data_IF_246846534933
#
_entry.id   IF_246846534933
#
_cell.length_a   1.000
_cell.length_b   1.000
_cell.length_c   1.000
_cell.angle_alpha   90.00
_cell.angle_beta   90.00
_cell.angle_gamma   90.00
#
_symmetry.space_group_name_H-M   'P 1'
#
loop_
_entity.id
_entity.type
_entity.pdbx_description
1 polymer ?
#
# COMPACT_ATOMS: atom_id res chain seq x y z
N UNK A 1 -17.16 15.81 16.26
CA UNK A 1 -17.16 17.13 15.86
C UNK A 1 -17.24 16.90 13.86
N UNK A 2 -18.01 17.82 13.09
CA UNK A 2 -17.66 17.32 11.55
C UNK A 2 -16.96 18.16 11.39
N UNK A 3 -15.11 17.96 11.01
CA UNK A 3 -14.53 18.96 10.83
C UNK A 3 -14.75 19.09 9.15
N UNK A 4 -14.91 20.62 8.81
CA UNK A 4 -15.33 21.18 7.94
C UNK A 4 -14.36 20.39 6.32
N UNK A 5 -14.63 19.86 5.54
CA UNK A 5 -14.01 19.23 4.52
C UNK A 5 -12.63 20.48 3.78
N UNK A 6 -13.51 21.64 3.88
CA UNK A 6 -12.43 22.93 3.38
C UNK A 6 -11.24 23.04 4.15
N UNK A 7 -11.02 22.67 5.81
CA UNK A 7 -10.16 23.00 6.59
C UNK A 7 -8.96 21.62 6.65
N UNK A 8 -9.65 20.26 6.27
CA UNK A 8 -8.90 19.37 6.10
C UNK A 8 -7.74 19.36 4.31
N UNK A 9 -8.72 19.46 3.83
CA UNK A 9 -7.96 20.14 2.47
C UNK A 9 -6.79 21.17 2.49
N UNK A 10 -7.41 22.23 3.30
CA UNK A 10 -5.90 23.82 3.56
C UNK A 10 -5.06 22.94 4.71
N UNK A 11 -5.32 21.69 5.47
CA UNK A 11 -4.15 21.32 6.59
C UNK A 11 -3.18 20.55 5.61
N UNK A 12 -3.80 19.82 4.35
CA UNK A 12 -2.96 19.01 3.70
C UNK A 12 -1.97 19.60 3.07
N UNK A 13 -2.27 21.02 2.71
CA UNK A 13 -1.51 21.81 1.63
C UNK A 13 -0.11 22.24 2.50
N UNK A 14 -0.01 22.19 3.50
CA UNK A 14 1.14 22.51 4.53
C UNK A 14 2.54 20.82 4.57
N UNK A 15 3.57 21.81 3.81
CA UNK A 15 4.46 20.32 4.01
C UNK A 15 4.80 19.17 4.89
N UNK A 16 4.51 19.73 6.04
CA UNK A 16 4.97 19.12 7.40
C UNK A 16 3.31 18.02 7.46
N UNK A 17 2.18 18.30 6.99
CA UNK A 17 1.21 17.41 6.56
C UNK A 17 1.37 15.93 6.23
N UNK A 18 2.06 15.63 5.69
CA UNK A 18 2.68 13.90 5.89
C UNK A 18 2.05 12.64 6.25
N UNK A 19 2.27 13.00 7.60
CA UNK A 19 1.44 12.21 8.57
C UNK A 19 -0.34 12.18 8.77
N UNK A 20 -0.44 13.27 8.49
CA UNK A 20 -1.99 13.19 8.35
C UNK A 20 -2.33 12.83 7.01
N UNK A 21 -2.02 13.11 6.00
CA UNK A 21 -2.18 12.55 4.54
C UNK A 21 -1.72 10.61 4.37
N UNK A 22 -0.78 10.59 5.29
CA UNK A 22 -0.62 9.14 5.46
C UNK A 22 -1.92 8.16 6.32
N UNK A 23 -2.08 8.82 7.09
CA UNK A 23 -3.74 8.21 8.24
C UNK A 23 -4.72 8.34 7.01
N UNK A 24 -5.17 9.61 6.51
CA UNK A 24 -6.25 9.81 5.88
C UNK A 24 -6.51 8.62 4.88
N UNK A 25 -5.20 8.56 4.09
CA UNK A 25 -5.53 7.22 3.15
C UNK A 25 -5.39 5.50 3.59
N UNK A 26 -5.08 5.94 4.77
CA UNK A 26 -5.02 4.00 5.62
C UNK A 26 -6.49 4.39 6.16
N UNK A 27 -6.70 5.17 6.45
CA UNK A 27 -8.29 5.23 6.48
C UNK A 27 -9.64 5.10 5.49
N UNK A 28 -8.95 5.57 4.39
CA UNK A 28 -10.32 5.45 3.48
C UNK A 28 -9.76 3.96 2.93
N UNK A 29 -8.89 3.78 3.00
CA UNK A 29 -8.58 1.99 2.47
C UNK A 29 -9.03 1.40 3.55
N UNK A 30 -9.15 1.25 4.86
CA UNK A 30 -9.57 0.56 6.11
C UNK A 30 -11.26 0.22 5.70
N UNK A 31 -12.22 1.65 5.39
CA UNK A 31 -13.35 2.10 5.07
C UNK A 31 -14.10 1.01 3.87
N UNK A 32 -13.23 0.31 3.47
CA UNK A 32 -13.46 -0.25 2.33
C UNK A 32 -13.35 -1.56 2.69
N UNK A 33 -13.01 -2.43 3.95
CA UNK A 33 -12.97 -3.66 4.21
C UNK A 33 -14.03 -4.32 4.87
N UNK A 34 -14.82 -4.79 4.48
CA UNK A 34 -16.23 -5.60 5.34
C UNK A 34 -15.59 -5.88 6.61
N UNK A 35 -14.22 -5.92 6.91
CA UNK A 35 -13.73 -6.89 8.32
C UNK A 35 -13.61 -5.16 9.57
N UNK A 36 -13.43 -4.67 8.95
CA UNK A 36 -13.43 -3.13 9.45
C UNK A 36 -14.95 -2.57 10.42
N UNK A 37 -15.06 -3.79 11.34
CA UNK A 37 -16.17 -2.95 11.71
C UNK A 37 -16.44 -1.75 12.44
N UNK A 38 -17.30 -1.35 13.02
CA UNK A 38 -18.09 -0.31 13.70
C UNK A 38 -17.10 -0.02 15.00
N UNK A 39 -16.87 -1.44 15.82
CA UNK A 39 -16.66 -1.48 17.08
C UNK A 39 -14.78 -1.62 16.85
N UNK A 40 -14.33 -1.63 15.71
CA UNK A 40 -12.80 -1.24 15.49
C UNK A 40 -12.56 0.33 15.43
N UNK A 41 -13.91 1.14 14.52
CA UNK A 41 -13.56 2.50 14.38
C UNK A 41 -13.75 2.88 15.91
N UNK A 42 -14.92 1.94 16.79
CA UNK A 42 -15.12 3.05 17.77
C UNK A 42 -13.59 2.64 19.10
N UNK A 43 -12.86 2.15 18.76
CA UNK A 43 -11.90 1.56 19.62
C UNK A 43 -10.37 2.64 18.78
N UNK A 44 -10.51 2.79 17.52
CA UNK A 44 -9.43 3.79 17.18
C UNK A 44 -9.77 5.12 17.50
N UNK A 45 -11.14 5.60 17.17
CA UNK A 45 -11.78 6.71 18.07
C UNK A 45 -11.04 7.47 19.62
N UNK A 46 -11.03 5.89 20.34
CA UNK A 46 -11.00 6.24 21.60
C UNK A 46 -9.27 6.60 21.80
N UNK A 47 -8.92 5.34 21.09
CA UNK A 47 -6.72 6.02 20.89
C UNK A 47 -6.57 7.14 20.68
N UNK A 48 -7.24 7.88 19.81
CA UNK A 48 -7.27 9.44 18.75
C UNK A 48 -7.14 10.53 20.15
N UNK A 49 -8.51 9.97 20.62
CA UNK A 49 -9.22 11.22 21.51
C UNK A 49 -8.56 10.97 22.90
N UNK A 50 -7.67 9.82 23.30
CA UNK A 50 -6.96 9.56 24.17
C UNK A 50 -5.55 10.36 24.22
N UNK A 51 -5.37 10.48 22.76
CA UNK A 51 -3.63 11.40 22.41
C UNK A 51 -2.48 10.26 22.48
N UNK A 52 -3.03 8.90 23.03
CA UNK A 52 -1.68 7.84 23.12
C UNK A 52 -2.29 6.65 22.58
N UNK A 53 -1.29 5.97 22.12
CA UNK A 53 -1.44 4.37 21.90
C UNK A 53 -0.34 4.16 22.81
N UNK A 54 -1.36 2.79 23.76
CA UNK A 54 -0.44 2.09 24.79
C UNK A 54 0.68 1.34 24.06
N UNK A 55 1.79 0.92 24.81
CA UNK A 55 2.64 0.47 24.74
C UNK A 55 2.29 -1.46 24.20
N UNK A 56 1.38 -1.60 25.02
CA UNK A 56 1.23 -3.24 24.74
C UNK A 56 0.08 -3.05 23.22
N UNK A 57 -0.60 -2.21 23.33
CA UNK A 57 -1.43 -2.24 21.63
C UNK A 57 -0.33 -1.92 20.33
N UNK A 58 0.86 -1.10 20.52
CA UNK A 58 1.46 -0.73 19.70
C UNK A 58 2.37 -1.95 19.35
N UNK A 59 2.46 -2.65 20.35
CA UNK A 59 3.88 -3.86 20.81
C UNK A 59 2.81 -5.26 19.65
N UNK A 60 1.66 -5.52 19.88
CA UNK A 60 0.85 -6.24 19.33
C UNK A 60 0.24 -5.63 17.89
N UNK A 61 0.27 -4.13 17.47
CA UNK A 61 0.25 -3.85 16.29
C UNK A 61 1.15 -4.27 15.33
N UNK A 62 2.52 -4.12 15.67
CA UNK A 62 3.66 -4.41 14.54
C UNK A 62 4.00 -5.98 14.39
N UNK A 63 3.99 -6.75 15.50
CA UNK A 63 3.92 -7.83 15.40
C UNK A 63 2.51 -8.58 14.66
N UNK A 64 1.81 -7.86 14.33
CA UNK A 64 0.52 -8.59 13.93
C UNK A 64 0.92 -7.98 12.40
N UNK A 65 1.68 -6.59 11.75
CA UNK A 65 2.12 -6.04 10.73
C UNK A 65 3.20 -7.14 10.43
N UNK A 66 4.02 -7.25 11.02
CA UNK A 66 5.63 -8.33 10.32
C UNK A 66 4.67 -9.59 9.87
N UNK A 67 3.92 -10.40 10.95
CA UNK A 67 2.66 -11.81 9.88
C UNK A 67 2.59 -11.93 8.68
N UNK A 68 1.76 -10.51 8.84
CA UNK A 68 1.06 -9.87 7.55
C UNK A 68 2.40 -9.70 6.15
N UNK A 69 3.13 -9.03 6.42
CA UNK A 69 4.23 -8.96 5.40
C UNK A 69 4.59 -9.98 5.01
N UNK A 70 5.43 -11.58 6.51
CA UNK A 70 5.32 -12.92 6.22
C UNK A 70 4.45 -13.21 5.35
N UNK A 71 3.37 -13.48 5.67
CA UNK A 71 1.87 -14.15 4.56
C UNK A 71 2.19 -13.53 3.33
N UNK A 72 2.19 -12.25 2.60
CA UNK A 72 2.04 -11.69 1.58
C UNK A 72 3.71 -11.96 0.63
N UNK A 73 4.48 -11.99 1.39
CA UNK A 73 5.47 -12.46 0.78
C UNK A 73 5.75 -13.81 0.29
N UNK A 74 5.20 -15.16 1.40
CA UNK A 74 4.90 -16.32 0.70
C UNK A 74 4.50 -16.44 0.19
N UNK A 75 2.90 -15.97 -0.13
CA UNK A 75 1.83 -16.03 -1.52
C UNK A 75 2.71 -14.90 -2.62
N UNK A 76 3.56 -14.60 -2.73
CA UNK A 76 3.75 -13.94 -3.51
C UNK A 76 5.02 -14.64 -4.65
N UNK A 77 6.13 -15.52 -3.51
CA UNK A 77 6.75 -16.56 -3.63
C UNK A 77 6.39 -17.58 -4.17
N UNK A 78 4.88 -17.83 -3.94
CA UNK A 78 4.27 -19.08 -4.52
C UNK A 78 3.50 -18.59 -5.89
N UNK A 79 3.40 -17.42 -6.03
CA UNK A 79 2.50 -16.78 -7.35
C UNK A 79 3.31 -16.92 -8.04
N UNK A 80 4.99 -16.75 -8.21
CA UNK A 80 5.94 -16.11 -8.85
C UNK A 80 7.07 -17.66 -9.76
N UNK A 81 6.70 -18.16 -8.06
CA UNK A 81 7.52 -19.81 -8.30
C UNK A 81 7.01 -20.70 -9.64
N UNK A 82 7.06 -20.08 -11.17
CA UNK A 82 8.17 -21.21 -11.93
C UNK A 82 8.36 -20.39 -13.62
N UNK A 83 8.79 -19.54 -13.53
CA UNK A 83 9.01 -18.37 -14.92
C UNK A 83 10.25 -18.41 -15.23
N UNK A 84 11.40 -19.27 -14.35
CA UNK A 84 12.60 -19.11 -14.89
C UNK A 84 12.30 -20.41 -15.70
N UNK A 85 11.60 -21.07 -15.84
CA UNK A 85 11.60 -22.05 -17.61
C UNK A 85 11.55 -21.89 -18.47
N UNK A 86 11.23 -20.56 -18.61
CA UNK A 86 10.93 -19.57 -20.04
C UNK A 86 11.94 -19.03 -20.47
N UNK A 87 13.08 -19.23 -20.62
CA UNK A 87 14.20 -18.96 -21.15
C UNK A 87 14.23 -19.48 -22.52
N UNK A 88 13.15 -19.40 -23.27
CA UNK A 88 13.11 -19.62 -24.67
C UNK A 88 14.26 -18.73 -25.47
N UNK A 89 14.79 -19.10 -26.03
CA UNK A 89 16.45 -19.25 -26.45
C UNK A 89 15.86 -18.01 -27.64
N UNK A 90 16.65 -16.99 -27.46
CA UNK A 90 16.38 -15.74 -28.66
C UNK A 90 16.11 -15.71 -29.81
N UNK A 91 15.21 -15.98 -30.53
CA UNK A 91 15.09 -16.10 -32.18
C UNK A 91 16.06 -15.35 -32.77
N UNK A 92 16.16 -15.66 -33.59
CA UNK A 92 17.55 -15.39 -34.91
C UNK A 92 16.62 -14.02 -35.50
N UNK A 93 17.40 -12.93 -35.11
CA UNK A 93 16.91 -11.69 -35.81
C UNK A 93 17.00 -11.67 -37.34
N UNK A 94 15.96 -11.29 -38.22
CA UNK A 94 16.00 -11.52 -39.57
C UNK A 94 17.02 -10.25 -39.96
N UNK A 95 18.20 -10.66 -40.95
CA UNK A 95 19.31 -9.72 -41.47
C UNK A 95 18.33 -8.98 -42.16
N UNK A 96 17.73 -7.46 -41.58
CA UNK A 96 17.41 -6.62 -42.81
C UNK A 96 18.30 -5.81 -43.23
N UNK A 97 18.32 -6.18 -44.98
CA UNK A 97 19.32 -5.64 -45.78
C UNK A 97 19.23 -4.46 -46.37
N UNK A 98 19.44 -3.44 -45.78
CA UNK A 98 19.19 -1.77 -46.51
C UNK A 98 19.27 -1.80 -48.28
N UNK A 99 18.56 -2.22 -49.05
CA UNK A 99 18.53 -2.12 -50.11
C UNK A 99 18.25 -0.49 -50.54
N UNK A 100 19.49 0.39 -50.63
CA UNK A 100 19.81 1.50 -50.80
C UNK A 100 19.78 1.58 -52.15
N UNK A 101 19.02 1.87 -53.22
CA UNK A 101 18.47 2.22 -54.50
C UNK A 101 19.01 3.81 -54.36
N UNK A 102 20.01 3.96 -55.24
CA UNK A 102 20.88 5.51 -55.91
C UNK A 102 20.62 4.94 -57.16
N UNK A 103 19.37 6.04 -57.97
CA UNK A 103 19.69 7.03 -59.45
C UNK A 103 18.39 7.42 -59.33
#
# INVERSE_FOLDING_TARGET
MTTSTNELLLALRAPTSGWLAAVICALDEALLDPDFTEQHRAMLRNLLDNGQVPASVSAASHDRLQRFEEAVQTLHDALIGDESALCEAPAPRPHLTLCASAA
#
